data_IF_837641122751
#
_entry.id   IF_837641122751
#
_cell.length_a   1.000
_cell.length_b   1.000
_cell.length_c   1.000
_cell.angle_alpha   90.00
_cell.angle_beta   90.00
_cell.angle_gamma   90.00
#
_symmetry.space_group_name_H-M   'P 1'
#
loop_
_entity.id
_entity.type
_entity.pdbx_description
1 polymer ?
#
# COMPACT_ATOMS: atom_id res chain seq x y z
N UNK A 1 -2.55 -11.29 4.11
CA UNK A 1 -1.42 -11.08 2.81
C UNK A 1 -2.72 -10.68 2.00
N UNK A 2 -2.06 -9.29 0.78
CA UNK A 2 -3.25 -8.85 0.24
C UNK A 2 -2.45 -8.85 -1.12
N UNK A 3 -3.58 -9.63 -1.56
CA UNK A 3 -3.37 -10.72 -3.35
C UNK A 3 -3.12 -9.18 -4.39
N UNK A 4 -2.01 -9.64 -5.25
CA UNK A 4 -1.92 -8.94 -6.12
C UNK A 4 -2.93 -8.36 -7.29
N UNK A 5 -4.12 -8.62 -7.12
CA UNK A 5 -5.06 -8.43 -7.77
C UNK A 5 -6.30 -7.80 -7.05
N UNK A 6 -6.36 -6.55 -6.48
CA UNK A 6 -7.71 -5.70 -5.92
C UNK A 6 -9.13 -6.48 -6.34
N UNK A 7 -8.75 -6.39 -7.72
CA UNK A 7 -10.58 -7.07 -7.93
C UNK A 7 -10.83 -8.14 -7.77
N UNK A 8 -10.17 -9.02 -6.24
CA UNK A 8 -10.36 -10.46 -6.03
C UNK A 8 -10.60 -9.99 -4.60
N UNK A 9 -10.65 -8.46 -3.91
CA UNK A 9 -10.91 -8.49 -2.95
C UNK A 9 -12.25 -7.63 -2.44
N UNK A 10 -13.00 -6.92 -3.17
CA UNK A 10 -14.10 -6.71 -3.72
C UNK A 10 -15.92 -7.14 -3.70
N UNK A 11 -16.08 -7.75 -2.53
CA UNK A 11 -17.27 -8.92 -2.51
C UNK A 11 -18.50 -8.17 -2.16
N UNK A 12 -19.05 -7.23 -1.60
CA UNK A 12 -19.72 -6.51 -1.12
C UNK A 12 -20.66 -5.71 -2.35
N UNK A 13 -21.97 -5.75 -1.89
CA UNK A 13 -22.71 -4.98 -2.96
C UNK A 13 -22.71 -3.17 -2.62
N UNK A 14 -22.06 -2.94 -1.94
CA UNK A 14 -21.62 -1.93 -1.94
C UNK A 14 -20.46 -1.02 -1.52
N UNK A 15 -20.00 0.13 -1.49
CA UNK A 15 -18.88 0.33 -1.16
C UNK A 15 -18.73 0.17 1.14
N UNK A 16 -19.77 1.10 0.97
CA UNK A 16 -20.44 0.73 2.36
C UNK A 16 -20.25 -0.03 3.29
N UNK A 17 -20.74 -1.25 2.51
CA UNK A 17 -20.64 -2.68 2.97
C UNK A 17 -19.07 -2.97 2.92
N UNK A 18 -18.11 -3.19 2.35
CA UNK A 18 -16.87 -3.21 1.94
C UNK A 18 -16.01 -2.83 2.90
N UNK A 19 -16.31 -1.58 3.40
CA UNK A 19 -15.69 -0.67 4.78
C UNK A 19 -16.18 -1.58 6.10
N UNK A 20 -17.63 -1.73 6.43
CA UNK A 20 -17.99 -2.34 7.11
C UNK A 20 -17.90 -3.63 7.75
N UNK A 21 -17.66 -4.77 6.57
CA UNK A 21 -17.10 -6.40 6.73
C UNK A 21 -15.88 -6.32 7.13
N UNK A 22 -15.75 -5.34 7.19
CA UNK A 22 -14.12 -4.91 7.41
C UNK A 22 -13.34 -4.88 8.79
N UNK A 23 -14.54 -4.26 9.53
CA UNK A 23 -14.53 -3.88 11.25
C UNK A 23 -14.44 -5.17 11.96
N UNK A 24 -14.11 -4.66 13.21
CA UNK A 24 -14.38 -6.12 13.86
C UNK A 24 -15.80 -6.04 14.49
N UNK A 25 -16.25 -4.66 14.93
CA UNK A 25 -17.25 -4.25 15.29
C UNK A 25 -18.09 -3.39 14.17
N UNK A 26 -18.89 -3.87 13.45
CA UNK A 26 -19.68 -2.96 12.20
C UNK A 26 -20.20 -1.78 12.76
N UNK A 27 -19.69 -0.52 12.45
CA UNK A 27 -20.00 1.11 13.01
C UNK A 27 -20.22 2.08 11.35
N UNK A 28 -21.63 1.96 11.20
CA UNK A 28 -21.76 2.97 9.65
C UNK A 28 -20.71 4.47 10.08
N UNK A 29 -21.42 5.10 11.19
CA UNK A 29 -20.53 6.46 11.10
C UNK A 29 -19.10 6.31 11.24
N UNK A 30 -18.65 5.69 11.52
CA UNK A 30 -17.37 5.35 11.57
C UNK A 30 -16.61 5.05 9.94
N UNK A 31 -17.65 4.10 9.35
CA UNK A 31 -16.82 3.96 8.08
C UNK A 31 -17.39 4.91 7.22
N UNK A 32 -18.58 5.56 7.67
CA UNK A 32 -18.67 7.15 6.60
C UNK A 32 -17.71 8.24 6.85
N UNK A 33 -17.36 8.40 7.74
CA UNK A 33 -15.98 9.45 8.10
C UNK A 33 -14.92 8.91 7.60
N UNK A 34 -14.63 7.16 7.53
CA UNK A 34 -12.92 6.81 6.92
C UNK A 34 -13.46 6.72 5.06
N UNK A 35 -14.52 6.79 4.58
CA UNK A 35 -14.64 7.02 3.08
C UNK A 35 -14.76 8.36 2.98
N UNK A 36 -15.42 9.66 3.94
CA UNK A 36 -15.48 11.01 3.79
C UNK A 36 -13.77 11.22 3.20
N UNK A 37 -12.75 10.29 4.47
CA UNK A 37 -11.31 11.24 4.57
C UNK A 37 -10.86 10.85 3.22
N UNK A 38 -11.28 9.21 2.55
CA UNK A 38 -10.72 9.54 1.00
C UNK A 38 -11.61 9.56 -0.23
N UNK A 39 -12.49 10.54 -0.34
CA UNK A 39 -13.45 10.69 -1.11
C UNK A 39 -13.86 10.10 -1.64
N UNK A 40 -14.87 9.39 -0.71
CA UNK A 40 -15.66 8.19 -0.94
C UNK A 40 -16.91 8.06 -1.20
N UNK A 41 -17.38 9.05 0.18
CA UNK A 41 -18.54 9.30 0.78
C UNK A 41 -19.57 9.22 -0.31
N UNK A 42 -19.90 10.05 -1.50
CA UNK A 42 -20.29 9.88 -2.47
C UNK A 42 -21.09 9.31 -2.84
N UNK A 43 -20.17 7.76 -3.09
CA UNK A 43 -20.21 6.66 -3.88
C UNK A 43 -20.33 5.44 -2.93
N UNK A 44 -20.74 5.61 -1.63
CA UNK A 44 -20.79 4.89 -0.32
C UNK A 44 -21.96 3.82 -0.91
N UNK A 45 -22.95 4.28 -1.61
CA UNK A 45 -24.04 3.06 -2.27
C UNK A 45 -23.40 2.43 -3.16
N UNK A 46 -23.05 2.77 -3.83
CA UNK A 46 -22.27 2.20 -5.36
C UNK A 46 -21.71 0.75 -5.31
N UNK A 47 -21.70 -0.19 -6.01
CA UNK A 47 -21.24 -1.27 -6.23
C UNK A 47 -19.34 -1.47 -6.30
N UNK A 48 -18.72 -1.97 -5.49
CA UNK A 48 -17.12 -1.87 -5.76
C UNK A 48 -17.04 -1.78 -7.22
N UNK A 49 -17.54 -2.61 -7.87
CA UNK A 49 -17.04 -3.47 -9.31
C UNK A 49 -17.19 -2.29 -10.25
N UNK A 50 -18.15 -0.99 -10.02
CA UNK A 50 -18.46 0.06 -10.94
C UNK A 50 -17.83 1.60 -10.99
N UNK A 51 -16.21 1.55 -10.19
CA UNK A 51 -15.68 2.26 -9.46
C UNK A 51 -14.40 2.22 -10.26
N UNK A 52 -13.71 3.52 -10.58
CA UNK A 52 -12.63 3.69 -11.50
C UNK A 52 -11.39 2.89 -10.40
N UNK A 53 -10.53 2.41 -11.25
CA UNK A 53 -8.94 1.92 -11.02
C UNK A 53 -8.56 2.47 -9.76
N UNK A 54 -8.52 4.19 -9.63
CA UNK A 54 -8.00 4.72 -8.03
C UNK A 54 -9.43 5.06 -7.39
N UNK A 55 -10.52 4.55 -7.63
CA UNK A 55 -11.56 4.59 -6.15
C UNK A 55 -11.44 3.43 -5.98
N UNK A 56 -11.53 2.50 -6.42
CA UNK A 56 -11.51 0.59 -6.13
C UNK A 56 -10.08 0.80 -5.19
N UNK A 57 -9.05 1.24 -5.23
CA UNK A 57 -7.95 1.40 -4.56
C UNK A 57 -8.31 1.93 -3.45
N UNK A 58 -8.41 3.16 -3.24
CA UNK A 58 -9.43 4.07 -2.29
C UNK A 58 -10.09 3.16 -1.23
N UNK A 59 -11.30 2.09 -1.57
CA UNK A 59 -12.09 1.59 -0.84
C UNK A 59 -11.16 0.43 -0.09
N UNK A 60 -10.06 -0.33 -0.93
CA UNK A 60 -9.11 -1.28 -0.33
C UNK A 60 -8.11 -0.50 1.00
N UNK A 61 -7.80 0.32 0.76
CA UNK A 61 -7.45 1.73 1.49
C UNK A 61 -8.69 1.95 3.00
N UNK A 62 -9.84 2.20 2.61
CA UNK A 62 -10.71 2.30 3.23
C UNK A 62 -11.26 1.26 4.38
N UNK A 63 -10.96 -0.31 3.82
CA UNK A 63 -11.59 -1.35 4.33
C UNK A 63 -10.20 -1.77 5.54
N UNK A 64 -8.97 -1.97 4.52
CA UNK A 64 -7.33 -1.75 5.87
C UNK A 64 -7.67 -0.55 7.16
N UNK A 65 -8.08 0.46 6.75
CA UNK A 65 -8.06 1.25 8.11
C UNK A 65 -8.94 0.98 8.82
N UNK A 66 -10.37 0.44 8.26
CA UNK A 66 -11.47 -0.37 8.88
C UNK A 66 -11.22 -1.27 9.96
N UNK A 67 -9.96 -1.79 10.01
CA UNK A 67 -9.88 -3.13 10.31
C UNK A 67 -8.89 -2.99 11.59
N UNK A 68 -8.64 -1.63 11.96
CA UNK A 68 -7.47 -1.41 12.86
C UNK A 68 -6.22 -2.04 12.98
N UNK A 69 -5.90 -2.71 11.45
CA UNK A 69 -4.76 -3.57 12.16
C UNK A 69 -3.69 -2.58 12.10
N UNK A 70 -2.77 -2.74 12.88
CA UNK A 70 -1.53 -2.08 13.01
C UNK A 70 -0.13 -2.21 11.93
N UNK A 71 -0.13 -3.15 11.00
CA UNK A 71 1.25 -3.82 10.59
C UNK A 71 0.24 -4.08 9.13
N UNK A 72 1.39 -4.23 8.18
CA UNK A 72 0.65 -4.61 6.69
C UNK A 72 1.90 -5.24 6.74
N UNK A 73 2.20 -6.06 5.41
CA UNK A 73 3.07 -6.47 4.57
C UNK A 73 2.87 -6.92 3.00
N UNK A 74 3.36 -6.32 2.07
CA UNK A 74 3.33 -5.98 0.50
C UNK A 74 4.22 -7.34 0.19
N UNK A 75 3.74 -8.14 -0.17
CA UNK A 75 4.83 -8.76 -1.14
C UNK A 75 4.87 -8.54 -3.18
N UNK A 76 6.36 -8.06 -3.28
CA UNK A 76 6.47 -7.49 -4.77
C UNK A 76 4.96 -6.92 -5.38
N UNK A 77 4.12 -5.72 -4.42
CA UNK A 77 3.03 -4.90 -4.60
C UNK A 77 3.03 -4.35 -6.19
N UNK A 78 4.24 -3.77 -6.98
CA UNK A 78 4.86 -3.28 -8.14
C UNK A 78 5.04 -4.37 -9.01
N UNK A 79 5.05 -5.93 -9.11
CA UNK A 79 5.49 -6.55 -10.05
C UNK A 79 4.31 -6.66 -11.26
N UNK A 80 5.45 -6.82 -12.46
CA UNK A 80 4.57 -6.72 -13.66
C UNK A 80 3.39 -5.09 -14.19
N UNK A 81 3.55 -4.34 -13.45
CA UNK A 81 2.91 -2.92 -13.27
C UNK A 81 4.04 -2.07 -14.19
N UNK A 82 3.51 -1.16 -15.19
CA UNK A 82 3.95 -0.09 -15.69
C UNK A 82 4.61 1.46 -14.72
N UNK A 83 4.84 2.08 -14.84
CA UNK A 83 5.69 3.09 -14.08
C UNK A 83 4.75 3.86 -13.54
N UNK A 84 3.21 4.16 -14.38
CA UNK A 84 2.12 4.98 -13.99
C UNK A 84 1.41 4.07 -12.82
N UNK A 85 0.83 2.81 -13.04
CA UNK A 85 0.79 1.95 -12.03
C UNK A 85 1.35 1.94 -10.66
N UNK A 86 2.57 1.53 -11.33
CA UNK A 86 3.65 1.66 -9.81
C UNK A 86 3.31 3.09 -9.25
N UNK A 87 3.38 4.28 -9.58
CA UNK A 87 3.27 5.54 -8.79
C UNK A 87 1.69 5.75 -8.06
N UNK A 88 0.65 4.82 -8.37
CA UNK A 88 -0.51 4.51 -7.73
C UNK A 88 -0.46 3.81 -6.77
N UNK A 89 0.70 3.13 -6.25
CA UNK A 89 0.69 1.84 -5.51
C UNK A 89 1.61 2.62 -4.49
N UNK A 90 2.71 3.07 -5.21
CA UNK A 90 3.44 4.38 -4.01
C UNK A 90 2.59 4.74 -3.21
N UNK A 91 1.66 5.78 -4.32
CA UNK A 91 0.68 6.78 -3.90
C UNK A 91 -0.53 5.90 -1.93
N UNK A 92 -0.59 5.00 -2.41
CA UNK A 92 -1.48 4.23 -1.67
C UNK A 92 -1.08 3.75 -0.37
N UNK A 93 0.29 3.15 -0.60
CA UNK A 93 1.48 2.59 0.40
C UNK A 93 1.40 3.91 1.42
N UNK A 94 1.94 5.32 1.04
CA UNK A 94 1.82 6.60 1.59
C UNK A 94 0.60 6.45 2.28
N UNK A 95 -0.21 6.50 1.79
CA UNK A 95 -1.63 7.66 2.19
C UNK A 95 -1.93 6.20 3.58
N UNK A 96 -1.61 4.73 3.46
CA UNK A 96 -1.85 3.87 4.20
C UNK A 96 -0.94 3.94 5.69
N UNK A 97 0.48 4.58 5.31
CA UNK A 97 1.54 4.77 6.95
C UNK A 97 0.54 5.94 6.88
N UNK A 98 0.73 7.22 6.05
CA UNK A 98 -0.19 8.50 7.24
C UNK A 98 -0.88 8.64 8.04
N UNK A 99 -2.01 7.25 8.09
CA UNK A 99 -3.40 7.12 8.26
C UNK A 99 -2.73 6.27 9.93
N UNK A 100 -1.18 5.83 10.01
CA UNK A 100 -0.69 5.77 11.12
C UNK A 100 -0.54 4.13 10.89
N UNK A 101 -0.47 3.66 9.98
CA UNK A 101 -0.27 2.01 9.40
C UNK A 101 0.86 1.19 9.05
N UNK A 102 1.96 0.77 9.84
CA UNK A 102 3.05 0.34 9.65
C UNK A 102 3.04 -0.48 8.67
N UNK A 103 4.17 -0.50 7.41
CA UNK A 103 3.72 -0.84 5.85
C UNK A 103 5.10 -1.43 5.63
N UNK A 104 5.11 -2.66 5.86
CA UNK A 104 6.65 -3.44 5.41
C UNK A 104 6.06 -3.79 3.63
N UNK A 105 7.10 -3.44 2.72
CA UNK A 105 7.33 -3.59 1.34
C UNK A 105 8.26 -4.80 1.14
N UNK A 106 8.38 -5.88 1.12
CA UNK A 106 9.57 -6.61 -0.04
C UNK A 106 9.16 -6.49 -1.08
N UNK A 107 10.43 -5.95 -1.67
CA UNK A 107 10.73 -5.95 -3.01
C UNK A 107 12.28 -5.23 -3.61
N UNK A 108 12.40 -5.61 -4.98
CA UNK A 108 13.32 -5.30 -5.56
C UNK A 108 13.08 -3.75 -6.62
N UNK A 109 12.55 -3.39 -6.53
CA UNK A 109 12.19 -2.50 -7.54
C UNK A 109 12.36 -1.34 -6.75
N UNK A 110 13.88 -0.03 -7.21
CA UNK A 110 14.50 0.93 -6.60
C UNK A 110 13.38 2.31 -6.88
N UNK A 111 12.14 2.06 -7.94
CA UNK A 111 11.27 3.35 -7.93
C UNK A 111 10.45 3.61 -6.87
N UNK A 112 10.11 2.16 -6.67
CA UNK A 112 9.10 2.42 -5.49
C UNK A 112 9.58 2.58 -4.45
N UNK A 113 10.89 2.28 -3.91
CA UNK A 113 11.64 1.94 -2.55
C UNK A 113 12.09 3.74 -2.65
N UNK A 114 12.44 4.11 -3.43
CA UNK A 114 12.83 6.07 -3.25
C UNK A 114 11.40 6.63 -3.18
N UNK A 115 10.45 6.35 -4.03
CA UNK A 115 9.06 6.94 -3.61
C UNK A 115 8.36 7.25 -2.39
N UNK A 116 8.38 5.67 -1.51
CA UNK A 116 7.37 5.79 -0.70
C UNK A 116 7.99 5.16 0.64
N UNK A 117 9.09 4.18 0.53
CA UNK A 117 9.63 3.71 1.56
C UNK A 117 10.39 5.04 2.87
N UNK A 118 10.90 5.02 4.02
CA UNK A 118 11.02 5.67 4.88
C UNK A 118 12.19 5.19 5.36
N UNK A 119 12.73 3.43 5.51
CA UNK A 119 13.52 2.70 6.46
C UNK A 119 13.82 1.77 5.50
N UNK A 120 14.64 1.12 5.61
CA UNK A 120 15.20 -0.45 4.53
C UNK A 120 15.46 -1.13 5.63
N UNK A 121 15.47 -2.71 5.10
CA UNK A 121 16.19 -3.79 5.49
C UNK A 121 16.65 -4.45 4.78
N UNK A 122 18.02 -4.72 4.83
CA UNK A 122 18.51 -5.68 3.99
C UNK A 122 18.65 -7.07 4.65
N UNK A 123 17.57 -8.15 3.97
CA UNK A 123 17.81 -9.28 4.27
C UNK A 123 19.20 -10.29 3.28
N UNK A 124 19.68 -10.95 3.70
CA UNK A 124 20.26 -11.89 2.98
C UNK A 124 20.33 -13.32 3.59
N UNK A 125 20.21 -14.21 3.44
CA UNK A 125 20.30 -16.04 3.82
C UNK A 125 19.62 -16.28 5.25
N UNK A 126 18.23 -15.24 5.24
CA UNK A 126 17.92 -15.38 6.36
C UNK A 126 18.05 -14.14 7.51
N UNK A 127 18.81 -13.45 7.59
CA UNK A 127 19.68 -12.75 8.67
C UNK A 127 19.47 -11.29 8.41
N UNK A 128 18.98 -10.15 8.94
CA UNK A 128 19.38 -8.75 8.32
C UNK A 128 20.78 -8.25 8.12
N UNK A 129 21.39 -8.04 7.37
CA UNK A 129 22.15 -7.52 6.96
C UNK A 129 22.78 -6.13 7.12
N UNK A 130 21.63 -5.25 6.89
CA UNK A 130 21.86 -3.78 7.11
C UNK A 130 20.37 -3.08 7.22
N UNK A 131 20.40 -2.07 8.34
CA UNK A 131 19.30 -1.40 8.53
C UNK A 131 19.60 0.19 8.77
N UNK A 132 18.44 0.98 7.69
CA UNK A 132 19.66 2.40 7.47
C UNK A 132 17.53 3.17 7.08
N UNK A 133 17.36 4.54 7.78
CA UNK A 133 16.52 5.67 7.39
C UNK A 133 16.93 5.88 6.06
N UNK A 134 15.90 6.62 5.31
CA UNK A 134 15.90 7.36 3.86
C UNK A 134 16.51 8.52 3.80
N UNK A 135 17.60 8.90 4.50
CA UNK A 135 17.97 10.23 4.64
C UNK A 135 18.64 10.08 3.88
N UNK A 136 19.69 11.39 3.49
CA UNK A 136 20.23 11.49 2.35
C UNK A 136 21.61 10.03 2.42
N UNK A 137 22.18 9.69 2.66
CA UNK A 137 22.96 8.42 3.71
C UNK A 137 22.56 6.99 2.97
N UNK A 138 21.22 6.97 3.54
CA UNK A 138 20.53 6.15 3.56
C UNK A 138 20.02 5.81 1.88
N UNK A 139 19.80 7.12 1.01
CA UNK A 139 19.75 7.34 -0.45
C UNK A 139 21.12 6.87 -1.27
N UNK A 140 22.26 7.36 -0.59
CA UNK A 140 23.34 7.11 -1.11
C UNK A 140 23.57 5.51 -1.15
N UNK A 141 23.66 4.64 -0.19
CA UNK A 141 23.67 3.33 0.20
C UNK A 141 22.36 2.48 -0.74
N UNK A 142 21.56 2.94 -0.61
CA UNK A 142 20.33 1.88 -1.53
C UNK A 142 20.90 1.82 -3.21
N UNK A 143 21.29 3.19 -3.70
CA UNK A 143 22.02 3.35 -4.69
C UNK A 143 23.01 2.44 -5.02
N UNK A 144 24.12 2.51 -4.02
CA UNK A 144 25.17 1.60 -4.11
C UNK A 144 24.63 0.32 -4.02
N UNK A 145 23.99 0.03 -3.18
CA UNK A 145 23.43 -1.54 -3.23
C UNK A 145 23.28 -2.13 -4.87
N UNK A 146 22.16 -1.44 -5.41
CA UNK A 146 21.55 -1.93 -6.59
C UNK A 146 22.45 -1.49 -7.74
N UNK A 147 23.27 -0.97 -7.81
CA UNK A 147 24.98 -0.66 -8.66
C UNK A 147 25.49 -1.66 -8.50
N UNK A 148 25.68 -2.40 -7.31
CA UNK A 148 27.18 -3.53 -6.52
C UNK A 148 26.00 -4.57 -7.62
N UNK A 149 24.81 -4.73 -7.00
CA UNK A 149 24.04 -6.31 -8.15
C UNK A 149 23.91 -6.11 -9.41
N UNK A 150 24.39 -5.17 -9.86
CA UNK A 150 24.06 -4.98 -11.67
C UNK A 150 22.50 -4.67 -12.54
N UNK A 151 21.87 -3.78 -11.17
CA UNK A 151 20.15 -3.73 -11.36
C UNK A 151 20.43 -1.98 -11.90
N UNK A 152 21.48 -1.06 -11.68
CA UNK A 152 21.77 -0.14 -12.21
C UNK A 152 23.08 0.02 -13.06
N UNK A 153 23.12 0.51 -14.37
CA UNK A 153 24.23 1.25 -14.71
C UNK A 153 25.29 2.03 -13.94
N UNK A 154 26.53 2.26 -13.73
CA UNK A 154 27.19 3.34 -13.27
C UNK A 154 26.96 4.53 -13.74
#
# INVERSE_FOLDING_TARGET
MVMQEVNHQLFTESVLDEVLISMEEANQKRAEEILSRLDLLDFKERHPMSLSGGQKQRVAIASVIASKRSILFFDEPTSGLDCRHMKEVANVLRQVRDAGITVYVITHDLELILDCCTDIIHLEDGSIIDQYGMDEDGLRKIREYFIKRGYLEK
#
